data_IF_978313909084
#
_entry.id   IF_978313909084
#
_cell.length_a   1.000
_cell.length_b   1.000
_cell.length_c   1.000
_cell.angle_alpha   90.00
_cell.angle_beta   90.00
_cell.angle_gamma   90.00
#
_symmetry.space_group_name_H-M   'P 1'
#
loop_
_entity.id
_entity.type
_entity.pdbx_description
1 polymer ?
#
# COMPACT_ATOMS: atom_id res chain seq x y z
N UNK A 1 4.65 -2.59 4.87
CA UNK A 1 5.84 -2.03 3.75
C UNK A 1 4.51 -1.41 3.33
N UNK A 2 4.37 0.00 2.72
CA UNK A 2 3.49 0.93 1.82
C UNK A 2 3.82 0.74 0.31
N UNK A 3 3.41 0.74 -0.31
CA UNK A 3 3.01 0.54 -1.85
C UNK A 3 2.61 1.17 -2.64
N UNK A 4 2.84 1.94 -4.15
CA UNK A 4 1.79 1.82 -4.73
C UNK A 4 1.09 0.87 -5.04
N UNK A 5 -0.03 0.76 -5.61
CA UNK A 5 -1.40 -0.17 -5.82
C UNK A 5 -0.66 -0.67 -7.04
N UNK A 6 -0.68 -0.16 -7.99
CA UNK A 6 -0.10 -0.32 -9.45
C UNK A 6 1.19 -1.27 -9.46
N UNK A 7 1.89 -1.15 -8.52
CA UNK A 7 2.57 -2.15 -8.11
C UNK A 7 2.39 -3.30 -8.17
N UNK A 8 1.40 -4.22 -7.66
CA UNK A 8 0.93 -5.47 -7.17
C UNK A 8 0.25 -5.46 -8.56
N UNK A 9 -0.15 -4.75 -9.85
CA UNK A 9 -0.53 -5.46 -11.49
C UNK A 9 1.07 -5.21 -12.02
N UNK A 10 2.06 -4.90 -11.56
CA UNK A 10 3.02 -4.95 -13.22
C UNK A 10 3.83 -5.74 -13.23
N UNK A 11 3.66 -5.91 -14.43
CA UNK A 11 4.45 -7.33 -15.26
C UNK A 11 5.46 -7.87 -14.71
N UNK A 12 6.34 -6.79 -14.59
CA UNK A 12 8.10 -7.25 -13.80
C UNK A 12 8.04 -7.64 -12.50
N UNK A 13 6.74 -7.71 -11.67
CA UNK A 13 6.96 -7.68 -9.93
C UNK A 13 6.31 -8.77 -9.90
N UNK A 14 5.31 -9.49 -11.18
CA UNK A 14 4.70 -10.62 -11.07
C UNK A 14 5.52 -12.17 -10.68
N UNK A 15 6.68 -12.37 -11.14
CA UNK A 15 7.43 -13.32 -10.76
C UNK A 15 8.03 -13.02 -8.66
N UNK A 16 8.02 -12.04 -8.40
CA UNK A 16 8.46 -10.93 -7.37
C UNK A 16 7.55 -11.48 -6.33
N UNK A 17 6.15 -11.56 -6.66
CA UNK A 17 5.20 -11.62 -5.80
C UNK A 17 4.71 -13.08 -5.41
N UNK A 18 4.48 -13.67 -6.83
CA UNK A 18 4.88 -15.43 -6.59
C UNK A 18 5.53 -16.03 -5.51
N UNK A 19 7.01 -15.61 -5.62
CA UNK A 19 7.38 -16.49 -4.72
C UNK A 19 7.82 -15.38 -3.25
N UNK A 20 7.67 -14.58 -3.10
CA UNK A 20 7.46 -13.23 -2.25
C UNK A 20 6.01 -12.98 -1.67
N UNK A 21 5.44 -14.26 -1.46
CA UNK A 21 3.51 -14.12 -0.95
C UNK A 21 3.88 -13.30 0.52
N UNK A 22 3.02 -12.11 0.37
CA UNK A 22 2.68 -11.91 1.49
C UNK A 22 1.45 -12.05 2.63
N UNK A 23 1.81 -12.06 3.73
CA UNK A 23 0.42 -12.64 4.42
C UNK A 23 -0.63 -11.91 4.22
N UNK A 24 -0.70 -10.55 4.00
CA UNK A 24 -1.92 -10.02 4.06
C UNK A 24 -1.47 -8.43 3.33
N UNK A 25 -2.58 -8.02 2.38
CA UNK A 25 -2.71 -7.04 1.69
C UNK A 25 -3.77 -6.15 1.73
N UNK A 26 -3.55 -4.76 2.37
CA UNK A 26 -4.67 -3.40 3.06
C UNK A 26 -4.52 -2.74 1.65
N UNK A 27 -5.92 -2.12 0.97
CA UNK A 27 -6.02 -0.78 0.14
C UNK A 27 -6.26 -0.30 1.49
N UNK A 28 -5.70 0.89 0.98
CA UNK A 28 -6.05 2.20 2.15
C UNK A 28 -6.08 3.54 1.49
N UNK A 29 -7.50 3.76 1.75
CA UNK A 29 -7.78 5.79 1.46
C UNK A 29 -6.88 6.64 1.94
N UNK A 30 -7.20 7.57 1.81
CA UNK A 30 -6.79 8.93 2.00
C UNK A 30 -5.49 9.21 2.13
N UNK A 31 -4.20 8.20 1.74
CA UNK A 31 -3.08 8.66 2.17
C UNK A 31 -1.99 9.18 0.29
N UNK A 32 -1.45 10.18 1.16
CA UNK A 32 -0.65 11.01 0.05
C UNK A 32 1.22 10.51 0.39
N UNK A 33 1.70 10.06 -0.35
CA UNK A 33 3.08 10.34 -0.06
C UNK A 33 3.91 11.65 -0.65
N UNK A 34 4.29 11.95 0.17
CA UNK A 34 5.29 13.62 0.03
C UNK A 34 6.49 13.21 0.15
N UNK A 35 7.27 13.71 -1.03
CA UNK A 35 8.57 13.32 -1.20
C UNK A 35 9.91 14.19 -0.55
N UNK A 36 9.29 15.54 0.34
CA UNK A 36 9.77 16.43 0.85
C UNK A 36 9.23 16.66 2.25
N UNK A 37 9.92 17.21 3.68
CA UNK A 37 9.37 17.53 4.41
C UNK A 37 8.08 18.76 4.44
N UNK A 38 8.03 19.14 3.16
CA UNK A 38 6.63 20.25 2.77
C UNK A 38 5.15 19.42 3.14
N UNK A 39 4.71 20.19 3.97
CA UNK A 39 3.30 20.11 4.52
C UNK A 39 2.53 20.37 4.25
N UNK A 40 1.20 20.53 3.27
CA UNK A 40 0.72 21.73 2.25
C UNK A 40 -0.56 21.04 1.51
N UNK A 41 -1.12 21.64 0.51
CA UNK A 41 -2.00 20.68 -0.30
C UNK A 41 -1.06 20.08 -1.12
N UNK A 42 -1.55 18.90 -1.47
CA UNK A 42 -0.62 17.72 -2.24
C UNK A 42 -0.86 18.08 -3.83
N UNK A 43 0.70 17.67 -4.45
CA UNK A 43 0.77 18.26 -5.65
C UNK A 43 -0.52 17.03 -6.54
N UNK A 44 -1.54 17.26 -7.49
CA UNK A 44 -2.09 16.37 -8.32
C UNK A 44 -1.62 15.02 -8.30
N UNK A 45 -0.09 15.31 -9.25
CA UNK A 45 0.31 13.67 -9.16
C UNK A 45 0.48 12.89 -8.19
N UNK A 46 0.47 13.30 -7.07
CA UNK A 46 0.88 12.51 -5.75
C UNK A 46 -0.93 12.17 -5.09
N UNK A 47 -1.88 13.01 -5.54
CA UNK A 47 -3.29 12.42 -5.04
C UNK A 47 -3.75 11.79 -5.57
N UNK A 48 -3.44 11.54 -6.73
CA UNK A 48 -3.92 10.31 -8.21
C UNK A 48 -3.30 8.65 -7.57
N UNK A 49 -2.06 8.90 -6.61
CA UNK A 49 -1.32 7.48 -6.61
C UNK A 49 -2.37 6.83 -6.23
N UNK A 50 -2.29 5.57 -5.44
CA UNK A 50 -3.54 4.89 -5.28
C UNK A 50 -2.23 3.78 -3.93
N UNK A 51 -2.94 4.02 -2.77
CA UNK A 51 -1.48 2.82 -1.97
C UNK A 51 -2.39 1.88 -1.14
N UNK A 52 -1.25 0.39 -0.73
CA UNK A 52 -1.95 -0.76 -0.31
C UNK A 52 -0.77 -0.81 0.34
N UNK A 53 -0.75 -1.33 2.17
CA UNK A 53 0.01 -1.26 2.94
C UNK A 53 -0.39 -3.28 2.88
N UNK A 54 1.50 -3.70 3.01
CA UNK A 54 1.76 -4.80 2.30
C UNK A 54 2.45 -5.10 3.67
N UNK A 55 1.88 -6.92 3.88
CA UNK A 55 2.55 -7.29 5.22
C UNK A 55 2.98 -8.79 4.90
N UNK A 56 4.36 -9.25 5.04
CA UNK A 56 5.24 -10.30 5.23
C UNK A 56 5.26 -10.85 6.48
N UNK A 57 4.99 -11.93 6.30
CA UNK A 57 5.55 -12.98 8.21
C UNK A 57 6.17 -14.25 7.43
N UNK A 58 7.35 -14.39 8.27
CA UNK A 58 8.24 -15.80 7.72
C UNK A 58 7.05 -16.92 8.11
N UNK A 59 6.48 -17.08 9.30
CA UNK A 59 5.31 -18.03 8.99
C UNK A 59 4.50 -18.61 8.39
N UNK A 60 3.86 -17.30 7.30
CA UNK A 60 2.15 -17.22 6.50
C UNK A 60 2.62 -18.54 5.36
N UNK A 61 1.91 -19.36 5.16
CA UNK A 61 1.86 -20.21 4.36
C UNK A 61 0.11 -20.28 3.56
N UNK A 62 0.76 -19.68 2.16
CA UNK A 62 -1.04 -19.93 1.73
C UNK A 62 -0.96 -18.88 0.56
N UNK A 63 -2.38 -18.52 0.57
CA UNK A 63 -3.04 -17.48 -0.05
C UNK A 63 -2.92 -16.17 0.71
N UNK A 64 -2.35 -14.76 -0.12
CA UNK A 64 -2.55 -13.60 1.04
C UNK A 64 -4.37 -13.58 1.07
N UNK A 65 -4.38 -12.59 1.97
CA UNK A 65 -5.57 -11.85 2.93
C UNK A 65 -6.12 -10.67 1.85
N UNK A 66 -7.12 -10.05 1.65
CA UNK A 66 -7.25 -8.58 1.07
C UNK A 66 -8.09 -8.42 2.20
N UNK A 67 -7.58 -6.97 2.77
CA UNK A 67 -8.65 -5.90 3.95
C UNK A 67 -8.51 -4.15 2.94
N UNK A 68 -9.13 -3.68 4.00
CA UNK A 68 -9.74 -1.93 3.62
C UNK A 68 -8.89 -1.81 5.09
N UNK A 69 -8.65 -0.98 4.98
CA UNK A 69 -7.95 0.50 6.02
C UNK A 69 -8.22 1.62 5.83
N UNK A 70 -9.14 2.55 6.71
CA UNK A 70 -9.15 3.82 6.47
C UNK A 70 -7.74 4.86 7.44
N UNK A 71 -7.29 5.82 6.39
CA UNK A 71 -6.31 6.71 7.16
C UNK A 71 -7.40 7.44 7.57
N UNK A 72 -8.60 8.25 6.69
CA UNK A 72 -9.44 9.38 7.20
C UNK A 72 -9.55 9.97 8.82
N UNK A 73 -9.60 8.58 9.48
CA UNK A 73 -10.35 8.52 10.61
C UNK A 73 -9.19 9.05 11.95
N UNK A 74 -7.76 8.84 10.88
CA UNK A 74 -6.43 8.93 12.29
C UNK A 74 -6.70 10.41 13.07
N UNK A 75 -7.16 11.77 12.48
CA UNK A 75 -7.10 12.92 13.18
C UNK A 75 -8.13 13.36 14.90
N UNK A 76 -8.50 12.06 15.56
CA UNK A 76 -9.06 12.19 16.59
C UNK A 76 -8.67 10.86 17.79
N UNK A 77 -7.99 11.74 18.33
CA UNK A 77 -7.64 11.64 19.48
C UNK A 77 -6.78 12.36 20.10
#
# INVERSE_FOLDING_TARGET
MLLNLASLCHPSRTAFWQRNRPARIYAIDAVVCWPEHRYGQAPDVFTRHRYCWVVWSPDHHGAPSFGWLSAGDFRSG
#
